data_IF_194347337128
#
_entry.id   IF_194347337128
#
_cell.length_a   1.000
_cell.length_b   1.000
_cell.length_c   1.000
_cell.angle_alpha   90.00
_cell.angle_beta   90.00
_cell.angle_gamma   90.00
#
_symmetry.space_group_name_H-M   'P 1'
#
loop_
_entity.id
_entity.type
_entity.pdbx_description
1 polymer ?
#
# COMPACT_ATOMS: atom_id res chain seq x y z
N UNK A 1 6.89 -1.28 -30.48
CA UNK A 1 7.32 -2.16 -29.65
C UNK A 1 8.42 -1.62 -28.45
N UNK A 2 9.35 -1.07 -28.72
CA UNK A 2 10.38 -0.64 -27.71
C UNK A 2 9.86 0.48 -26.96
N UNK A 3 8.88 1.74 -28.10
CA UNK A 3 8.24 2.65 -26.64
C UNK A 3 7.45 1.59 -25.41
N UNK A 4 6.90 0.59 -26.25
CA UNK A 4 5.73 -0.06 -25.14
C UNK A 4 6.45 -0.81 -24.13
N UNK A 5 7.72 -1.02 -24.23
CA UNK A 5 8.63 -1.82 -23.34
C UNK A 5 9.08 -0.27 -21.81
N UNK A 6 9.17 0.67 -22.94
CA UNK A 6 9.97 1.67 -22.00
C UNK A 6 8.50 2.28 -21.12
N UNK A 7 7.27 2.43 -21.83
CA UNK A 7 5.91 2.79 -20.79
C UNK A 7 6.07 1.47 -19.88
N UNK A 8 6.03 0.70 -19.86
CA UNK A 8 6.24 -0.37 -18.96
C UNK A 8 7.26 -0.30 -17.64
N UNK A 9 8.18 0.25 -17.78
CA UNK A 9 9.16 0.83 -17.01
C UNK A 9 9.25 1.88 -16.03
N UNK A 10 8.96 2.69 -17.07
CA UNK A 10 8.44 4.10 -16.54
C UNK A 10 7.26 4.02 -15.70
N UNK A 11 6.01 3.70 -16.10
CA UNK A 11 5.45 2.83 -15.02
C UNK A 11 5.37 2.01 -13.29
N UNK A 12 6.27 1.50 -13.48
CA UNK A 12 6.57 0.77 -12.49
C UNK A 12 7.62 1.72 -11.83
N UNK A 13 8.67 2.69 -13.03
CA UNK A 13 9.08 3.35 -11.65
C UNK A 13 8.55 4.40 -11.07
N UNK A 14 7.67 5.11 -11.68
CA UNK A 14 6.40 5.81 -11.47
C UNK A 14 5.97 5.87 -10.24
N UNK A 15 4.84 4.00 -10.42
CA UNK A 15 4.20 4.05 -9.62
C UNK A 15 4.78 3.56 -8.37
N UNK A 16 6.42 3.27 -7.83
CA UNK A 16 7.05 3.06 -6.74
C UNK A 16 7.36 4.17 -6.33
N UNK A 17 7.45 5.15 -7.44
CA UNK A 17 7.86 6.76 -7.00
C UNK A 17 6.87 7.51 -6.15
N UNK A 18 5.63 7.03 -6.94
CA UNK A 18 4.01 7.70 -5.96
C UNK A 18 4.08 7.13 -4.66
N UNK A 19 4.19 5.78 -4.89
CA UNK A 19 4.28 5.24 -3.71
C UNK A 19 4.79 5.16 -2.38
N UNK A 20 6.53 5.78 -3.02
CA UNK A 20 6.88 6.25 -1.62
C UNK A 20 6.74 7.85 -1.15
N UNK A 21 6.52 8.27 -2.19
CA UNK A 21 6.13 10.15 -1.99
C UNK A 21 4.90 9.59 -1.23
N UNK A 22 3.80 8.87 -1.07
CA UNK A 22 2.75 8.73 -0.16
C UNK A 22 3.05 8.31 1.05
N UNK A 23 4.01 7.38 1.12
CA UNK A 23 4.04 6.99 1.96
C UNK A 23 5.05 7.81 3.30
N UNK A 24 5.86 8.40 2.44
CA UNK A 24 6.76 9.62 3.49
C UNK A 24 5.06 10.68 3.92
N UNK A 25 4.27 10.97 3.36
CA UNK A 25 3.64 11.90 3.72
C UNK A 25 2.57 11.55 5.06
N UNK A 26 2.68 9.88 4.99
CA UNK A 26 1.90 9.49 5.64
C UNK A 26 2.73 9.30 7.13
N UNK A 27 4.01 10.07 7.15
CA UNK A 27 5.45 9.35 8.21
C UNK A 27 6.40 8.61 8.16
N UNK A 28 6.27 7.78 6.84
CA UNK A 28 6.84 6.45 7.00
C UNK A 28 7.73 6.23 5.63
N UNK A 29 8.77 6.73 5.21
CA UNK A 29 9.42 5.95 3.90
C UNK A 29 9.02 4.14 3.73
N UNK A 30 9.28 4.04 2.19
CA UNK A 30 8.69 2.62 1.88
C UNK A 30 9.28 1.62 2.74
N UNK A 31 11.09 2.30 2.23
CA UNK A 31 12.38 0.90 2.78
C UNK A 31 11.77 1.02 4.86
N UNK A 32 11.05 1.98 5.21
CA UNK A 32 10.81 2.21 6.77
C UNK A 32 9.71 1.66 7.52
N UNK A 33 8.84 1.56 6.35
CA UNK A 33 7.80 0.68 7.01
C UNK A 33 7.47 -0.40 7.72
N UNK A 34 8.42 -1.70 7.29
CA UNK A 34 8.50 -3.16 7.77
C UNK A 34 9.14 -2.84 8.76
N UNK A 35 9.97 -1.77 9.47
CA UNK A 35 10.25 -1.47 10.77
C UNK A 35 9.27 -0.48 11.67
N UNK A 36 8.80 0.16 11.25
CA UNK A 36 7.96 1.08 11.88
C UNK A 36 7.00 0.56 12.97
N UNK A 37 6.14 0.80 13.55
CA UNK A 37 5.14 0.85 14.61
C UNK A 37 4.09 0.27 13.77
N UNK A 38 3.33 -0.40 14.78
CA UNK A 38 2.42 -1.40 13.91
C UNK A 38 1.13 -0.37 13.22
N UNK A 39 0.81 0.58 14.15
CA UNK A 39 0.06 1.84 13.77
C UNK A 39 0.28 2.62 12.32
N UNK A 40 1.50 2.84 12.26
CA UNK A 40 1.98 3.54 11.35
C UNK A 40 2.07 2.59 9.83
N UNK A 41 2.54 1.70 10.53
CA UNK A 41 2.88 0.55 9.22
C UNK A 41 1.29 0.33 8.64
N UNK A 42 0.66 0.28 9.40
CA UNK A 42 -1.07 -0.08 8.95
C UNK A 42 -1.51 1.00 8.48
N UNK A 43 -1.29 2.12 8.89
CA UNK A 43 -1.58 3.26 8.24
C UNK A 43 -1.14 4.08 6.71
N UNK A 44 0.15 3.26 6.02
CA UNK A 44 0.90 3.56 5.30
C UNK A 44 0.56 2.28 4.29
N UNK A 45 0.04 0.57 4.60
CA UNK A 45 -0.46 -0.28 3.75
C UNK A 45 -1.82 -0.18 3.22
N UNK A 46 -2.63 0.69 4.45
CA UNK A 46 -4.15 1.16 3.81
C UNK A 46 -4.13 2.35 3.25
N UNK A 47 -3.07 3.16 3.01
CA UNK A 47 -2.90 4.11 1.93
C UNK A 47 -2.72 4.08 0.90
N UNK A 48 -1.70 3.03 0.48
CA UNK A 48 -1.27 2.45 -0.72
C UNK A 48 -2.57 2.22 -1.48
N UNK A 49 -3.16 1.01 -0.43
CA UNK A 49 -3.99 -0.04 -0.86
C UNK A 49 -5.13 1.32 -1.77
N UNK A 50 -5.73 2.00 -0.48
CA UNK A 50 -6.33 2.60 -0.87
C UNK A 50 -6.02 3.88 -2.24
N UNK A 51 -4.83 3.90 -2.56
CA UNK A 51 -4.47 4.35 -3.98
C UNK A 51 -4.62 3.50 -5.06
N UNK A 52 -4.77 2.55 -4.62
CA UNK A 52 -4.74 1.63 -5.85
C UNK A 52 -3.70 0.37 -6.30
N UNK A 53 -2.98 0.53 -4.58
CA UNK A 53 -1.67 -0.40 -5.28
C UNK A 53 -2.63 -2.06 -4.86
N UNK A 54 -1.80 -3.04 -5.60
CA UNK A 54 -2.68 -4.21 -4.95
C UNK A 54 -1.78 -4.93 -3.90
N UNK A 55 -2.14 -5.76 -3.23
CA UNK A 55 -1.36 -6.56 -2.23
C UNK A 55 -0.21 -6.84 -2.59
N UNK A 56 0.47 -7.40 -3.78
CA UNK A 56 1.80 -7.86 -4.31
C UNK A 56 2.50 -7.08 -3.99
N UNK A 57 1.86 -5.45 -5.05
CA UNK A 57 2.78 -4.26 -5.03
C UNK A 57 3.10 -3.89 -3.91
N UNK A 58 2.26 -3.73 -2.87
CA UNK A 58 2.41 -3.34 -1.59
C UNK A 58 4.09 -4.41 -0.91
N UNK A 59 3.45 -5.48 -0.85
CA UNK A 59 4.38 -6.89 -0.41
C UNK A 59 6.03 -6.05 -0.65
N UNK A 60 5.71 -6.07 -2.04
CA UNK A 60 7.39 -5.68 -2.92
C UNK A 60 7.91 -4.48 -2.31
N UNK A 61 7.03 -3.46 -2.27
CA UNK A 61 7.49 -2.20 -2.22
C UNK A 61 8.62 -2.15 -0.48
N UNK A 62 7.31 -2.62 0.17
CA UNK A 62 7.44 -2.51 1.56
C UNK A 62 8.38 -3.63 2.41
N UNK A 63 8.58 -4.63 1.96
CA UNK A 63 9.04 -5.94 1.83
C UNK A 63 8.75 -6.61 3.14
N UNK A 64 7.19 -6.21 3.56
CA UNK A 64 5.89 -6.83 4.33
C UNK A 64 5.60 -8.30 3.77
N UNK A 65 5.33 -9.17 4.26
CA UNK A 65 4.81 -10.38 4.29
C UNK A 65 3.42 -10.30 3.33
N UNK A 66 3.28 -10.67 2.04
CA UNK A 66 1.87 -10.82 1.45
C UNK A 66 0.70 -10.99 2.72
N UNK A 67 0.72 -12.45 3.46
CA UNK A 67 -0.04 -12.40 4.43
C UNK A 67 -0.19 -11.36 5.44
N UNK A 68 0.26 -10.96 6.08
CA UNK A 68 0.10 -9.31 7.14
C UNK A 68 -0.49 -8.26 6.07
N UNK A 69 0.07 -8.10 4.85
CA UNK A 69 -0.57 -7.03 4.25
C UNK A 69 -2.42 -7.47 3.44
N UNK A 70 -2.54 -8.85 3.58
CA UNK A 70 -3.78 -9.31 3.37
C UNK A 70 -4.61 -9.22 4.35
N UNK A 71 -4.09 -9.77 5.46
CA UNK A 71 -4.72 -9.48 7.19
C UNK A 71 -5.06 -7.92 7.36
N UNK A 72 -4.06 -6.87 7.41
CA UNK A 72 -4.44 -5.40 7.58
C UNK A 72 -5.49 -4.92 6.57
N UNK A 73 -5.36 -5.29 5.61
CA UNK A 73 -6.55 -5.24 4.22
C UNK A 73 -7.67 -5.47 4.35
N UNK A 74 -7.75 -6.67 4.93
CA UNK A 74 -9.34 -7.54 5.36
C UNK A 74 -9.57 -6.56 6.64
N UNK A 75 -8.99 -6.65 7.45
CA UNK A 75 -9.44 -5.91 9.12
C UNK A 75 -10.44 -4.65 8.86
N UNK A 76 -9.28 -3.41 8.05
CA UNK A 76 -10.08 -2.49 7.58
C UNK A 76 -11.61 -3.17 6.81
N UNK A 77 -11.15 -3.63 6.09
CA UNK A 77 -13.07 -4.04 5.49
C UNK A 77 -13.69 -4.51 6.22
N UNK A 78 -13.23 -5.23 6.67
CA UNK A 78 -14.48 -5.52 7.70
C UNK A 78 -15.18 -4.38 8.86
N UNK A 79 -14.16 -3.93 9.42
CA UNK A 79 -14.57 -2.89 10.39
C UNK A 79 -15.39 -1.60 9.84
N UNK A 80 -14.85 -1.33 8.11
CA UNK A 80 -15.80 -0.20 7.43
C UNK A 80 -17.28 -1.11 7.16
N UNK A 81 -17.32 -2.12 6.87
CA UNK A 81 -18.76 -2.74 6.42
C UNK A 81 -19.13 -2.84 7.62
N UNK A 82 -18.99 -3.18 9.05
CA UNK A 82 -19.78 -3.38 10.23
C UNK A 82 -19.98 -1.89 10.44
N UNK A 83 -19.29 -0.75 10.32
CA UNK A 83 -19.40 0.85 10.56
C UNK A 83 -20.78 0.94 9.70
N UNK A 84 -20.92 0.62 8.83
CA UNK A 84 -21.60 1.06 7.69
C UNK A 84 -23.07 0.43 7.88
N UNK A 85 -23.08 -1.06 8.86
CA UNK A 85 -24.31 -1.47 9.26
C UNK A 85 -24.78 -0.82 10.28
N UNK A 86 -24.12 -0.43 10.91
CA UNK A 86 -24.27 0.25 12.26
C UNK A 86 -25.10 1.32 12.18
N UNK A 87 -24.57 2.65 10.51
CA UNK A 87 -25.39 3.70 10.51
C UNK A 87 -26.95 3.48 10.10
N UNK A 88 -26.93 2.48 9.52
CA UNK A 88 -27.88 1.63 8.96
C UNK A 88 -29.25 2.18 9.93
#
# INVERSE_FOLDING_TARGET
SEPALCDMKETEWERHAFADKMAKSLGVPLNGVKTAPPAQRNIVILGLHDAGFTVRQIERYTGIGKSTVSRIVRARARTAMRAGGNVM
#
